data_IF_331510327124
#
_entry.id   IF_331510327124
#
_cell.length_a   1.000
_cell.length_b   1.000
_cell.length_c   1.000
_cell.angle_alpha   90.00
_cell.angle_beta   90.00
_cell.angle_gamma   90.00
#
_symmetry.space_group_name_H-M   'P 1'
#
loop_
_entity.id
_entity.type
_entity.pdbx_description
1 polymer ?
#
# COMPACT_ATOMS: atom_id res chain seq x y z
N UNK A 1 19.93 4.04 35.68
CA UNK A 1 21.00 3.85 34.70
C UNK A 1 20.53 4.43 33.23
N UNK A 2 21.24 5.39 32.74
CA UNK A 2 20.76 6.16 31.29
C UNK A 2 21.03 4.93 30.45
N UNK A 3 21.23 3.86 29.83
CA UNK A 3 21.76 3.34 28.96
C UNK A 3 22.66 4.25 27.61
N UNK A 4 23.93 3.90 27.59
CA UNK A 4 24.40 4.61 26.53
C UNK A 4 23.69 4.55 25.29
N UNK A 5 24.02 5.18 23.76
CA UNK A 5 23.08 5.17 22.80
C UNK A 5 23.08 3.79 22.52
N UNK A 6 24.52 3.50 22.46
CA UNK A 6 24.96 2.67 21.61
C UNK A 6 24.49 0.86 22.30
N UNK A 7 24.03 1.45 23.65
CA UNK A 7 23.61 0.04 23.72
C UNK A 7 22.00 0.16 24.29
N UNK A 8 20.99 1.02 23.16
CA UNK A 8 20.08 1.24 23.09
C UNK A 8 19.41 0.46 21.95
N UNK A 9 20.18 0.78 20.79
CA UNK A 9 19.62 0.14 19.92
C UNK A 9 19.19 -1.37 20.12
N UNK A 10 20.22 -2.25 20.48
CA UNK A 10 20.16 -3.38 20.75
C UNK A 10 18.43 -3.97 21.67
N UNK A 11 18.30 -3.24 22.36
CA UNK A 11 16.95 -3.06 23.50
C UNK A 11 16.16 -2.69 22.40
N UNK A 12 15.60 -1.82 21.81
CA UNK A 12 14.94 -1.10 21.03
C UNK A 12 14.72 -2.24 19.94
N UNK A 13 15.57 -3.16 19.36
CA UNK A 13 15.07 -4.54 18.48
C UNK A 13 14.48 -5.55 19.28
N UNK A 14 15.02 -5.43 20.37
CA UNK A 14 14.40 -6.18 20.96
C UNK A 14 12.54 -6.40 21.31
N UNK A 15 11.89 -5.20 21.91
CA UNK A 15 11.38 -4.48 22.46
C UNK A 15 10.00 -4.43 21.05
N UNK A 16 10.80 -4.35 20.04
CA UNK A 16 9.95 -4.17 18.98
C UNK A 16 9.62 -5.29 18.33
N UNK A 17 10.55 -6.56 18.28
CA UNK A 17 10.37 -8.06 17.68
C UNK A 17 9.25 -8.16 18.76
N UNK A 18 9.05 -7.78 20.39
CA UNK A 18 8.16 -8.64 20.89
C UNK A 18 6.57 -8.08 20.59
N UNK A 19 6.77 -6.12 19.94
CA UNK A 19 5.66 -5.81 19.64
C UNK A 19 5.12 -6.37 18.26
N UNK A 20 5.81 -7.66 17.30
CA UNK A 20 5.86 -8.10 16.03
C UNK A 20 6.25 -7.15 14.83
N UNK A 21 7.06 -6.17 15.10
CA UNK A 21 7.93 -5.58 14.40
C UNK A 21 9.42 -6.59 13.54
N UNK A 22 9.26 -6.48 12.42
CA UNK A 22 10.26 -7.04 12.14
C UNK A 22 12.08 -6.64 12.11
N UNK A 23 11.82 -5.59 11.66
CA UNK A 23 13.27 -5.06 12.07
C UNK A 23 12.54 -3.25 12.48
N UNK A 24 14.21 -2.88 13.28
CA UNK A 24 14.11 -1.43 13.65
C UNK A 24 15.61 -0.90 13.00
N UNK A 25 15.60 0.38 12.40
CA UNK A 25 16.25 1.16 12.41
C UNK A 25 16.51 2.90 12.81
N UNK A 26 17.60 3.08 12.58
CA UNK A 26 17.64 4.46 12.89
C UNK A 26 18.16 5.45 11.84
N UNK A 27 17.31 6.49 11.39
CA UNK A 27 17.75 7.08 10.51
C UNK A 27 18.60 8.64 11.07
N UNK A 28 18.73 9.59 10.39
CA UNK A 28 19.07 10.94 10.89
C UNK A 28 17.94 11.52 10.07
N UNK A 29 18.10 12.76 10.19
CA UNK A 29 16.89 13.99 9.78
C UNK A 29 17.21 14.70 8.62
N UNK A 30 18.71 14.93 8.26
CA UNK A 30 18.77 15.11 6.95
C UNK A 30 17.95 14.47 5.54
N UNK A 31 17.18 15.21 4.89
CA UNK A 31 16.37 14.29 3.54
C UNK A 31 16.80 15.55 2.49
N UNK A 32 17.58 16.41 2.75
CA UNK A 32 17.75 17.17 1.31
C UNK A 32 18.03 16.75 -0.09
N UNK A 33 19.14 15.69 0.00
CA UNK A 33 18.98 15.29 -1.00
C UNK A 33 17.64 14.28 -1.99
N UNK A 34 16.79 14.17 -0.81
CA UNK A 34 15.20 13.74 -1.89
C UNK A 34 14.31 14.77 -2.17
N UNK A 35 14.52 15.62 -1.68
CA UNK A 35 13.67 17.33 -1.76
C UNK A 35 13.14 17.13 -3.35
N UNK A 36 14.76 17.56 -4.19
CA UNK A 36 14.65 17.69 -5.48
C UNK A 36 13.51 16.40 -6.53
N UNK A 37 13.97 15.39 -6.32
CA UNK A 37 13.25 14.16 -6.80
C UNK A 37 11.51 14.14 -6.52
N UNK A 38 11.17 14.72 -5.30
CA UNK A 38 9.57 14.92 -4.58
C UNK A 38 9.49 16.58 -5.60
N UNK A 39 9.74 17.62 -5.35
CA UNK A 39 9.50 18.60 -6.50
C UNK A 39 9.39 18.05 -7.70
N UNK A 40 10.72 17.21 -8.04
CA UNK A 40 9.58 17.24 -9.83
C UNK A 40 8.79 16.82 -9.93
N UNK A 41 8.74 15.86 -9.13
CA UNK A 41 7.50 14.34 -9.54
C UNK A 41 6.18 15.17 -9.02
N UNK A 42 6.19 16.32 -8.34
CA UNK A 42 4.85 17.17 -7.83
C UNK A 42 4.58 17.86 -9.10
N UNK A 43 5.70 18.97 -9.67
CA UNK A 43 5.59 20.01 -10.67
C UNK A 43 5.06 18.70 -11.98
N UNK A 44 5.08 17.87 -12.15
CA UNK A 44 4.92 16.61 -13.42
C UNK A 44 3.37 16.57 -13.04
N UNK A 45 2.63 16.84 -12.34
CA UNK A 45 1.56 16.14 -11.81
C UNK A 45 1.30 14.77 -11.61
N UNK A 46 2.33 14.02 -11.28
CA UNK A 46 2.66 12.64 -11.22
C UNK A 46 1.58 11.95 -9.34
N UNK A 47 1.15 13.14 -8.79
CA UNK A 47 0.13 13.13 -7.71
C UNK A 47 -1.47 12.69 -7.94
N UNK A 48 -1.78 13.09 -8.94
CA UNK A 48 -3.08 13.11 -9.52
C UNK A 48 -3.85 14.06 -8.50
N UNK A 49 -4.91 13.40 -7.78
CA UNK A 49 -5.89 13.79 -7.07
C UNK A 49 -5.19 13.68 -5.37
N UNK A 50 -4.24 13.54 -5.21
CA UNK A 50 -3.27 13.42 -4.13
C UNK A 50 -3.17 14.91 -3.33
N UNK A 51 -4.04 15.87 -3.33
CA UNK A 51 -4.03 17.36 -3.34
C UNK A 51 -3.26 17.59 -2.10
N UNK A 52 -2.77 16.89 -0.74
CA UNK A 52 -2.57 16.92 0.14
C UNK A 52 -0.43 16.65 0.13
N UNK A 53 -0.34 15.86 -0.89
CA UNK A 53 0.86 16.02 -1.53
C UNK A 53 1.31 17.59 -1.66
N UNK A 54 0.47 18.16 -2.28
CA UNK A 54 0.93 19.76 -2.73
C UNK A 54 1.11 20.80 -1.53
N UNK A 55 -0.21 20.38 -0.92
CA UNK A 55 -0.08 21.13 0.37
C UNK A 55 0.71 21.32 1.33
N UNK A 56 1.17 19.63 1.42
CA UNK A 56 2.39 19.79 2.83
C UNK A 56 4.07 19.95 1.94
N UNK A 57 3.89 20.02 0.69
CA UNK A 57 5.14 20.08 0.04
C UNK A 57 6.50 19.58 0.56
N UNK A 58 7.55 20.85 0.70
CA UNK A 58 8.91 20.27 1.43
C UNK A 58 8.65 20.18 2.97
N UNK A 59 7.52 19.94 3.47
CA UNK A 59 7.94 19.36 4.64
C UNK A 59 7.96 18.03 5.18
N UNK A 60 7.35 17.26 4.08
CA UNK A 60 7.45 15.91 4.11
C UNK A 60 9.19 16.00 4.44
N UNK A 61 10.06 16.31 3.68
CA UNK A 61 11.16 15.90 4.14
C UNK A 61 12.25 16.76 4.84
N UNK A 62 11.73 17.54 5.49
CA UNK A 62 12.12 18.48 6.29
C UNK A 62 11.41 18.31 7.87
N UNK A 63 12.02 16.89 8.60
CA UNK A 63 11.43 16.23 10.16
C UNK A 63 11.61 17.49 11.25
N UNK A 64 12.45 18.58 11.17
CA UNK A 64 11.97 19.58 11.75
C UNK A 64 10.62 19.99 11.73
N UNK A 65 10.09 20.80 10.49
CA UNK A 65 9.16 21.27 10.72
C UNK A 65 7.84 20.63 10.59
N UNK A 66 7.62 19.21 10.89
CA UNK A 66 6.94 18.41 11.05
C UNK A 66 7.03 17.94 12.39
N UNK A 67 7.78 17.72 13.33
CA UNK A 67 8.08 17.58 14.70
C UNK A 67 9.16 18.89 15.20
N UNK A 68 9.24 19.48 15.33
CA UNK A 68 9.95 20.91 16.35
C UNK A 68 11.04 19.90 17.02
N UNK A 69 12.32 19.76 17.26
CA UNK A 69 13.30 19.19 18.23
C UNK A 69 13.43 17.93 17.70
N UNK A 70 13.24 17.65 16.61
CA UNK A 70 13.19 16.10 16.01
C UNK A 70 14.79 16.17 15.15
N UNK A 71 15.62 14.81 16.09
CA UNK A 71 17.11 14.83 16.09
C UNK A 71 17.39 13.30 15.39
N UNK A 72 16.58 12.96 15.80
CA UNK A 72 16.62 11.32 15.25
C UNK A 72 15.41 10.98 14.60
N UNK A 73 15.24 9.53 13.52
CA UNK A 73 13.92 9.24 13.38
C UNK A 73 14.35 7.25 13.59
N UNK A 74 13.51 7.27 14.28
CA UNK A 74 13.17 5.16 14.23
C UNK A 74 12.71 5.06 13.72
N UNK A 75 12.66 3.74 12.43
CA UNK A 75 12.21 3.73 11.50
C UNK A 75 11.46 2.03 12.06
N UNK A 76 10.60 1.51 11.45
CA UNK A 76 9.93 0.45 11.60
C UNK A 76 9.65 -0.25 11.17
N UNK A 77 9.34 -1.80 10.46
CA UNK A 77 9.33 -2.52 9.51
C UNK A 77 8.12 -3.80 10.37
N UNK A 78 7.17 -4.18 9.36
CA UNK A 78 6.51 -5.31 10.04
C UNK A 78 5.51 -5.65 8.67
N UNK A 79 6.12 -7.05 8.67
CA UNK A 79 5.81 -8.43 7.52
C UNK A 79 3.93 -8.54 7.82
N UNK A 80 3.60 -7.93 6.58
CA UNK A 80 2.00 -8.30 6.24
C UNK A 80 1.47 -10.15 5.74
N UNK A 81 2.44 -10.13 4.58
CA UNK A 81 2.18 -11.73 3.88
C UNK A 81 1.57 -12.62 5.32
N UNK A 82 0.06 -12.88 4.99
CA UNK A 82 -0.86 -13.68 5.89
C UNK A 82 0.15 -15.00 6.80
N UNK A 83 -0.31 -15.48 7.24
CA UNK A 83 0.23 -16.57 7.87
C UNK A 83 0.40 -17.36 7.46
N UNK A 84 -1.10 -18.02 6.94
CA UNK A 84 -1.25 -19.31 6.32
C UNK A 84 -0.70 -19.18 4.77
N UNK A 85 -0.09 -17.91 4.24
CA UNK A 85 0.51 -17.86 3.00
C UNK A 85 1.61 -19.31 2.02
N UNK A 86 0.96 -20.25 1.45
CA UNK A 86 2.30 -21.44 0.85
C UNK A 86 3.45 -20.81 0.16
N UNK A 87 3.95 -21.72 0.13
CA UNK A 87 5.08 -21.51 -0.72
C UNK A 87 5.16 -20.32 -2.38
N UNK A 88 4.09 -21.25 -3.18
CA UNK A 88 3.95 -20.66 -4.40
C UNK A 88 3.11 -19.27 -4.69
N UNK A 89 3.32 -18.73 -3.04
CA UNK A 89 1.83 -17.57 -3.39
C UNK A 89 1.95 -16.42 -4.37
N UNK A 90 3.01 -16.05 -5.14
CA UNK A 90 3.47 -15.42 -6.39
C UNK A 90 2.64 -16.03 -7.35
N UNK A 91 2.34 -17.18 -7.57
CA UNK A 91 2.41 -17.94 -8.69
C UNK A 91 0.53 -18.05 -8.69
N UNK A 92 0.04 -18.02 -7.19
CA UNK A 92 -1.25 -18.54 -6.97
C UNK A 92 -1.68 -17.40 -7.28
N UNK A 93 -1.01 -15.80 -6.65
CA UNK A 93 -1.83 -14.43 -6.63
C UNK A 93 -1.91 -14.20 -8.80
N UNK A 94 -0.54 -14.88 -9.32
CA UNK A 94 -0.75 -14.69 -10.56
C UNK A 94 -2.16 -15.05 -11.39
N UNK A 95 -2.18 -16.37 -10.78
CA UNK A 95 -3.22 -17.44 -11.43
C UNK A 95 -5.01 -16.72 -11.41
N UNK A 96 -4.80 -15.60 -10.21
CA UNK A 96 -6.13 -15.35 -9.60
C UNK A 96 -6.62 -14.27 -10.94
N UNK A 97 -5.52 -13.43 -11.31
CA UNK A 97 -5.19 -12.56 -12.49
C UNK A 97 -6.04 -12.68 -13.28
N UNK A 98 -6.40 -14.36 -13.83
CA UNK A 98 -6.45 -14.88 -15.05
C UNK A 98 -7.90 -15.41 -14.58
N UNK A 99 -8.47 -15.14 -13.42
CA UNK A 99 -9.75 -15.46 -13.34
C UNK A 99 -10.77 -14.42 -13.13
N UNK A 100 -11.22 -13.76 -14.58
CA UNK A 100 -12.37 -12.87 -14.30
C UNK A 100 -13.55 -11.93 -13.93
N UNK A 101 -13.65 -13.74 -12.94
CA UNK A 101 -15.35 -12.97 -12.39
C UNK A 101 -14.55 -12.80 -10.87
N UNK A 102 -13.41 -13.23 -10.43
CA UNK A 102 -13.28 -13.03 -9.30
C UNK A 102 -12.59 -11.77 -9.05
N UNK A 103 -12.86 -11.39 -7.94
CA UNK A 103 -12.50 -9.95 -7.26
C UNK A 103 -11.01 -9.60 -6.70
N UNK A 104 -10.18 -9.23 -6.98
CA UNK A 104 -8.75 -8.60 -7.01
C UNK A 104 -8.31 -7.79 -5.71
N UNK A 105 -8.54 -7.93 -4.58
CA UNK A 105 -8.22 -6.93 -3.60
C UNK A 105 -6.37 -7.09 -3.56
N UNK A 106 -5.77 -6.04 -2.99
CA UNK A 106 -4.42 -6.00 -2.36
C UNK A 106 -4.15 -7.01 -1.68
N UNK A 107 -2.76 -7.58 -1.67
CA UNK A 107 -2.36 -8.43 -0.01
C UNK A 107 -2.37 -7.70 1.24
N UNK A 108 -1.99 -6.61 1.32
CA UNK A 108 -1.92 -5.33 2.42
C UNK A 108 -3.46 -5.26 2.76
N UNK A 109 -4.39 -5.48 2.42
CA UNK A 109 -6.08 -4.61 2.47
C UNK A 109 -6.79 -5.61 2.66
N UNK A 110 -6.18 -7.16 3.07
CA UNK A 110 -6.88 -7.96 3.12
C UNK A 110 -7.39 -8.38 4.57
N UNK A 111 -6.34 -7.88 5.72
CA UNK A 111 -6.13 -7.89 7.15
C UNK A 111 -7.07 -6.98 7.89
N UNK A 112 -6.88 -6.74 8.62
CA UNK A 112 -6.90 -5.32 9.75
C UNK A 112 -6.42 -3.50 9.13
N UNK A 113 -6.48 -2.60 9.27
CA UNK A 113 -6.23 -1.84 9.09
C UNK A 113 -5.03 -1.78 9.50
N UNK A 114 -3.45 -1.44 8.76
CA UNK A 114 -2.77 -1.73 9.37
C UNK A 114 -2.12 -0.24 9.93
N UNK A 115 -2.60 1.10 9.60
CA UNK A 115 -2.26 2.19 10.48
C UNK A 115 -2.65 2.36 12.04
N UNK A 116 -3.90 1.64 12.11
CA UNK A 116 -4.06 1.37 13.62
C UNK A 116 -2.95 0.24 14.19
N UNK A 117 -3.01 -0.95 13.70
CA UNK A 117 -1.83 -1.64 14.40
C UNK A 117 -0.58 -1.04 14.56
N UNK A 118 -0.04 -0.37 13.30
CA UNK A 118 1.40 -0.29 13.60
C UNK A 118 1.35 1.00 14.45
N UNK A 119 0.35 2.10 14.84
CA UNK A 119 0.55 2.91 15.43
C UNK A 119 0.33 3.03 17.03
N UNK A 120 -0.54 1.61 17.35
CA UNK A 120 -0.36 1.40 18.60
C UNK A 120 0.44 0.39 18.96
N UNK A 121 1.18 -0.15 18.15
CA UNK A 121 2.70 -0.52 19.01
C UNK A 121 3.86 0.48 18.39
N UNK A 122 4.01 0.99 17.51
CA UNK A 122 5.00 2.27 17.65
C UNK A 122 4.67 3.17 19.01
N UNK A 123 3.10 3.05 19.80
CA UNK A 123 3.23 4.16 20.59
C UNK A 123 3.24 3.38 22.00
N UNK A 124 3.41 1.74 22.12
CA UNK A 124 3.73 1.07 23.14
C UNK A 124 5.41 0.96 22.96
N UNK A 125 5.95 1.17 21.76
CA UNK A 125 7.31 0.83 21.84
C UNK A 125 7.77 2.58 22.17
N UNK A 126 7.43 3.64 22.15
CA UNK A 126 7.54 4.71 22.43
C UNK A 126 7.75 4.80 24.12
N UNK A 127 6.53 4.17 24.82
CA UNK A 127 6.09 4.64 25.92
C UNK A 127 7.65 3.08 26.94
N UNK A 128 7.66 2.54 26.20
CA UNK A 128 9.11 1.31 26.31
C UNK A 128 10.41 2.39 26.87
N UNK A 129 10.96 3.18 25.48
CA UNK A 129 11.67 4.07 25.34
C UNK A 129 12.10 4.90 26.54
N UNK A 130 10.27 5.56 26.97
CA UNK A 130 10.56 6.55 27.82
C UNK A 130 11.01 5.85 29.22
N UNK A 131 10.44 4.59 29.69
CA UNK A 131 10.51 3.54 30.49
C UNK A 131 12.28 3.69 31.07
N UNK A 132 13.21 3.07 30.05
CA UNK A 132 14.58 3.06 29.83
C UNK A 132 15.19 4.51 30.15
N UNK A 133 14.74 6.06 29.28
CA UNK A 133 15.91 6.73 29.23
C UNK A 133 14.90 7.78 29.68
N UNK A 134 13.31 7.52 30.53
CA UNK A 134 12.74 9.23 31.07
C UNK A 134 11.94 9.30 29.96
N UNK A 135 11.38 10.44 30.61
CA UNK A 135 10.29 11.32 29.28
C UNK A 135 11.18 11.95 28.88
N UNK A 136 10.81 11.86 26.85
CA UNK A 136 11.40 12.11 25.94
C UNK A 136 10.25 12.86 24.68
N UNK A 137 10.72 13.75 23.64
CA UNK A 137 9.46 14.27 22.90
C UNK A 137 9.93 13.25 21.79
N UNK A 138 8.71 13.10 21.42
CA UNK A 138 7.99 11.76 20.23
C UNK A 138 6.99 11.96 19.57
N UNK A 139 6.87 11.32 18.42
CA UNK A 139 6.06 11.39 17.55
C UNK A 139 5.44 10.68 16.84
N UNK A 140 4.51 9.14 16.48
CA UNK A 140 4.82 8.18 16.03
C UNK A 140 3.98 8.55 14.82
N UNK A 141 3.89 7.95 13.63
CA UNK A 141 3.60 8.17 12.32
C UNK A 141 3.05 6.79 11.40
N UNK A 142 2.33 7.08 10.80
CA UNK A 142 2.31 5.99 9.36
C UNK A 142 1.48 6.22 8.50
N UNK A 143 1.82 6.13 7.38
CA UNK A 143 1.46 6.59 5.75
C UNK A 143 0.27 7.75 5.53
N UNK A 144 -0.63 7.99 6.88
CA UNK A 144 -1.47 9.17 6.67
C UNK A 144 -0.95 10.49 7.41
N UNK A 145 0.73 10.48 7.27
CA UNK A 145 1.01 12.02 7.68
C UNK A 145 2.04 12.16 6.28
N UNK A 146 2.40 13.26 6.39
CA UNK A 146 3.41 13.85 5.68
C UNK A 146 4.65 13.58 5.75
N UNK A 147 4.84 11.99 6.05
CA UNK A 147 6.47 11.80 6.05
C UNK A 147 7.29 11.27 4.76
N UNK A 148 8.13 10.70 4.64
CA UNK A 148 8.89 10.31 3.34
C UNK A 148 9.49 9.00 3.88
N UNK A 149 8.45 7.66 4.45
CA UNK A 149 8.60 6.66 5.28
C UNK A 149 9.92 6.21 4.40
N UNK A 150 9.51 5.92 2.86
CA UNK A 150 10.35 4.81 2.39
C UNK A 150 11.84 5.59 1.85
N UNK A 151 12.18 7.00 2.28
CA UNK A 151 13.55 7.39 2.29
C UNK A 151 13.86 7.05 3.56
N UNK A 152 13.48 7.57 4.94
CA UNK A 152 13.51 6.89 6.08
C UNK A 152 14.25 5.56 6.35
N UNK A 153 13.11 4.87 6.14
CA UNK A 153 13.47 2.99 5.54
C UNK A 153 15.11 3.18 4.84
N UNK A 154 15.21 3.47 4.06
CA UNK A 154 16.06 3.52 2.66
C UNK A 154 17.78 3.56 3.84
N UNK A 155 17.20 4.46 4.77
CA UNK A 155 18.80 5.74 5.14
C UNK A 155 18.80 4.82 6.80
N UNK A 156 18.04 4.39 7.12
CA UNK A 156 17.73 3.54 8.34
C UNK A 156 18.41 2.23 8.21
N UNK A 157 18.59 1.86 7.06
CA UNK A 157 19.04 0.35 6.77
C UNK A 157 17.84 -1.03 6.94
N UNK A 158 16.47 -0.31 6.15
CA UNK A 158 15.62 -1.37 6.34
C UNK A 158 15.26 -1.68 5.16
N UNK A 159 15.97 -1.13 4.10
CA UNK A 159 16.46 -1.77 2.78
C UNK A 159 16.89 -0.86 1.90
N UNK A 160 16.54 -1.02 0.47
CA UNK A 160 16.87 0.04 -0.59
C UNK A 160 15.58 -0.04 -1.17
N UNK A 161 15.58 1.77 -2.23
CA UNK A 161 14.35 1.83 -3.04
C UNK A 161 14.49 1.07 -4.29
N UNK A 162 13.51 0.24 -4.70
CA UNK A 162 13.19 -0.81 -5.97
C UNK A 162 12.80 0.29 -6.85
N UNK A 163 12.69 -0.05 -8.14
CA UNK A 163 12.59 0.68 -9.15
C UNK A 163 10.82 1.07 -9.62
N UNK A 164 9.88 0.12 -8.99
CA UNK A 164 9.04 0.20 -8.63
C UNK A 164 8.48 0.80 -7.76
N UNK A 165 9.24 1.85 -6.56
CA UNK A 165 8.83 2.87 -5.69
C UNK A 165 8.92 2.23 -4.34
N UNK A 166 8.93 0.82 -4.69
CA UNK A 166 8.40 0.24 -2.96
C UNK A 166 9.86 0.14 -2.25
N UNK A 167 10.12 0.17 -0.88
CA UNK A 167 11.58 -0.64 -0.57
C UNK A 167 11.19 -1.91 -0.35
N UNK A 168 12.66 -2.05 -1.09
CA UNK A 168 13.18 -3.60 -0.27
C UNK A 168 14.15 -4.16 0.36
N UNK A 169 13.59 -5.17 0.66
CA UNK A 169 14.92 -5.67 2.06
C UNK A 169 15.42 -7.26 1.08
N UNK A 170 16.18 -7.82 1.59
CA UNK A 170 17.05 -8.90 0.98
C UNK A 170 16.29 -10.05 1.73
N UNK A 171 15.76 -9.52 2.74
CA UNK A 171 15.46 -10.92 3.83
C UNK A 171 13.70 -11.11 3.65
N UNK A 172 13.42 -9.98 3.34
CA UNK A 172 12.10 -9.93 3.74
C UNK A 172 10.71 -9.55 2.31
N UNK A 173 11.87 -8.88 1.01
CA UNK A 173 11.45 -8.49 -0.37
C UNK A 173 10.57 -7.36 -0.20
N UNK A 174 9.32 -6.78 -0.39
CA UNK A 174 8.79 -5.67 -0.14
C UNK A 174 7.46 -5.96 0.78
N UNK A 175 6.90 -7.22 1.00
CA UNK A 175 5.57 -7.55 1.57
C UNK A 175 5.90 -6.85 3.36
N UNK A 176 5.71 -5.57 3.32
CA UNK A 176 5.97 -5.17 4.56
C UNK A 176 5.59 -3.79 4.79
N UNK A 177 4.94 -3.06 6.24
CA UNK A 177 4.43 -1.96 6.51
C UNK A 177 5.81 -1.58 6.96
N UNK A 178 5.30 0.07 6.98
CA UNK A 178 6.76 0.93 7.57
C UNK A 178 5.75 1.29 8.51
N UNK A 179 6.63 2.56 9.14
CA UNK A 179 6.05 3.34 10.70
C UNK A 179 7.63 3.95 10.92
N UNK A 180 6.97 5.18 11.79
CA UNK A 180 8.24 5.91 12.23
C UNK A 180 7.89 6.43 13.41
N UNK A 181 9.00 6.76 14.33
CA UNK A 181 8.77 7.47 15.63
C UNK A 181 10.00 8.92 15.80
N UNK A 182 9.35 9.89 15.33
CA UNK A 182 10.31 10.81 15.64
C UNK A 182 10.89 10.97 16.96
N UNK A 183 11.98 11.85 17.44
CA UNK A 183 12.47 11.19 18.59
C UNK A 183 13.34 12.62 18.95
N UNK A 184 13.53 13.45 19.44
CA UNK A 184 14.60 14.73 20.15
C UNK A 184 15.61 14.12 20.72
N UNK A 185 15.90 13.02 20.31
CA UNK A 185 17.20 12.29 21.30
C UNK A 185 17.86 11.73 20.25
N UNK A 186 19.09 12.31 20.55
CA UNK A 186 20.28 11.81 19.23
C UNK A 186 20.26 9.69 19.59
N UNK A 187 20.34 9.37 18.50
CA UNK A 187 20.63 7.81 18.29
C UNK A 187 21.85 7.91 17.27
N UNK A 188 22.01 6.57 17.10
CA UNK A 188 23.28 6.29 16.21
C UNK A 188 22.64 6.05 15.48
N UNK A 189 22.93 6.40 13.69
CA UNK A 189 22.06 6.22 13.10
C UNK A 189 22.92 4.67 13.03
N UNK A 190 21.94 3.69 11.95
CA UNK A 190 22.16 2.77 11.19
C UNK A 190 22.15 2.63 9.88
N UNK A 191 23.42 1.93 9.30
CA UNK A 191 23.92 2.22 7.89
C UNK A 191 22.81 1.50 6.74
N UNK A 192 23.11 2.67 5.83
CA UNK A 192 21.83 2.78 5.01
C UNK A 192 22.16 0.76 3.82
N UNK A 193 21.41 0.17 3.28
CA UNK A 193 22.05 -0.34 2.69
C UNK A 193 21.93 -0.21 0.95
N UNK A 194 23.05 -1.11 0.42
CA UNK A 194 22.99 -1.03 -0.91
C UNK A 194 21.53 -1.27 -1.74
N UNK A 195 21.94 -0.39 -3.48
CA UNK A 195 21.04 -0.88 -4.11
C UNK A 195 20.96 -2.34 -4.80
N UNK A 196 19.53 -3.24 -5.36
CA UNK A 196 19.79 -4.43 -5.78
C UNK A 196 19.42 -5.01 -6.49
N UNK A 197 18.76 -3.88 -7.66
CA UNK A 197 17.65 -4.03 -8.62
C UNK A 197 18.47 -4.57 -10.16
N UNK A 198 19.98 -3.67 -10.04
CA UNK A 198 20.58 -4.04 -11.37
C UNK A 198 20.35 -4.07 -12.61
N UNK A 199 19.98 -4.28 -13.48
CA UNK A 199 19.59 -4.57 -15.00
C UNK A 199 18.21 -5.28 -15.05
N UNK A 200 17.29 -5.55 -13.66
CA UNK A 200 16.23 -5.99 -13.72
C UNK A 200 15.42 -4.86 -13.87
N UNK A 201 13.97 -5.09 -15.14
CA UNK A 201 12.57 -4.42 -15.21
C UNK A 201 11.35 -4.81 -15.03
N UNK A 202 11.14 -6.47 -14.28
CA UNK A 202 10.57 -7.34 -14.19
C UNK A 202 9.46 -6.55 -13.88
N UNK A 203 9.46 -5.39 -12.64
CA UNK A 203 8.20 -4.63 -12.18
C UNK A 203 7.84 -3.51 -12.77
N UNK A 204 8.77 -3.13 -14.25
CA UNK A 204 8.05 -1.80 -14.74
C UNK A 204 7.27 -3.08 -16.41
N UNK A 205 7.98 -4.12 -16.63
CA UNK A 205 7.32 -5.06 -17.94
C UNK A 205 6.06 -5.33 -17.10
N UNK A 206 5.80 -5.71 -16.47
CA UNK A 206 4.42 -6.53 -15.71
C UNK A 206 3.83 -5.07 -15.44
N UNK A 207 3.76 -3.84 -15.35
CA UNK A 207 2.58 -3.34 -14.85
C UNK A 207 1.53 -2.40 -16.22
N UNK A 208 0.41 -3.26 -15.76
CA UNK A 208 -0.53 -3.05 -16.89
C UNK A 208 -0.87 -2.20 -17.52
N UNK A 209 -0.81 -0.67 -16.81
CA UNK A 209 -0.87 0.62 -17.25
C UNK A 209 0.64 1.48 -17.62
N UNK A 210 1.41 0.73 -17.39
CA UNK A 210 2.38 1.46 -17.32
C UNK A 210 3.43 2.79 -16.78
N UNK A 211 2.65 2.70 -15.44
CA UNK A 211 2.98 3.76 -14.34
C UNK A 211 4.42 3.73 -13.83
N UNK A 212 5.05 3.05 -14.29
CA UNK A 212 6.33 2.96 -13.95
C UNK A 212 6.97 3.21 -15.20
N UNK A 213 6.76 4.83 -15.37
CA UNK A 213 7.58 5.40 -16.41
C UNK A 213 9.13 5.15 -16.86
N UNK A 214 9.63 5.43 -15.35
CA UNK A 214 11.35 5.51 -15.44
C UNK A 214 11.62 4.70 -14.30
N UNK A 215 12.94 3.57 -14.11
CA UNK A 215 13.27 3.50 -12.57
C UNK A 215 13.24 4.35 -11.32
N UNK A 216 12.52 4.06 -10.62
CA UNK A 216 12.29 4.96 -9.63
C UNK A 216 11.15 6.21 -9.50
N UNK A 217 10.18 6.05 -10.26
CA UNK A 217 9.13 7.26 -10.70
C UNK A 217 8.26 6.85 -11.20
N UNK A 218 6.91 6.54 -10.08
CA UNK A 218 5.64 6.51 -10.71
C UNK A 218 4.96 7.72 -10.99
N UNK A 219 4.17 7.38 -12.51
CA UNK A 219 3.26 8.17 -12.46
C UNK A 219 1.68 8.17 -12.02
N UNK A 220 1.37 8.31 -10.80
CA UNK A 220 0.13 7.76 -9.79
C UNK A 220 -0.86 8.12 -10.59
N UNK A 221 -1.41 8.81 -11.44
CA UNK A 221 -2.54 9.13 -12.38
C UNK A 221 -3.05 7.61 -13.11
N UNK A 222 -1.75 7.02 -13.78
CA UNK A 222 -2.12 5.29 -14.14
C UNK A 222 -1.73 4.32 -13.46
N UNK A 223 -1.26 4.51 -11.77
CA UNK A 223 -1.38 3.55 -10.79
C UNK A 223 -2.69 2.94 -10.94
N UNK A 224 -2.47 1.65 -10.59
CA UNK A 224 -4.03 0.63 -10.69
C UNK A 224 -4.58 0.74 -9.09
N UNK A 225 -3.39 0.72 -7.99
CA UNK A 225 -3.31 1.35 -6.69
C UNK A 225 -3.82 2.66 -6.21
N UNK A 226 -3.25 3.59 -7.19
CA UNK A 226 -3.94 5.16 -6.92
C UNK A 226 -5.43 5.29 -7.93
N UNK A 227 -5.96 4.64 -8.86
CA UNK A 227 -7.05 4.49 -9.55
C UNK A 227 -7.93 4.25 -8.47
N UNK A 228 -7.78 3.45 -7.50
CA UNK A 228 -8.89 2.31 -7.08
C UNK A 228 -8.99 2.43 -6.18
N UNK A 229 -7.53 3.44 -5.34
CA UNK A 229 -8.01 4.02 -3.93
C UNK A 229 -7.80 5.39 -3.63
N UNK A 230 -7.35 6.25 -4.52
CA UNK A 230 -6.71 7.43 -4.23
C UNK A 230 -8.21 8.78 -5.28
N UNK A 231 -8.18 8.03 -6.14
CA UNK A 231 -9.12 8.92 -7.45
C UNK A 231 -10.11 8.73 -6.48
N UNK A 232 -11.01 10.13 -6.94
CA UNK A 232 -12.25 10.11 -6.54
C UNK A 232 -13.31 9.72 -8.00
N UNK A 233 -12.85 10.30 -9.00
CA UNK A 233 -13.42 10.71 -9.80
C UNK A 233 -13.56 9.45 -10.64
N UNK A 234 -14.17 9.51 -12.15
CA UNK A 234 -14.41 8.30 -13.03
C UNK A 234 -13.04 8.43 -13.65
N UNK A 235 -13.24 7.03 -13.59
CA UNK A 235 -11.62 6.51 -14.40
C UNK A 235 -11.64 6.43 -15.92
N UNK A 236 -10.20 6.82 -16.37
CA UNK A 236 -10.27 7.27 -17.86
C UNK A 236 -10.70 5.87 -18.87
N UNK A 237 -11.48 5.73 -19.69
CA UNK A 237 -12.10 4.53 -20.33
C UNK A 237 -10.93 3.87 -21.20
N UNK A 238 -9.56 4.70 -20.96
CA UNK A 238 -8.62 3.73 -21.91
C UNK A 238 -7.72 3.16 -21.24
N UNK A 239 -7.56 3.09 -19.32
CA UNK A 239 -7.38 2.55 -18.47
C UNK A 239 -8.36 1.59 -18.14
N UNK A 240 -9.29 1.92 -18.10
CA UNK A 240 -10.46 0.31 -17.44
C UNK A 240 -9.88 -0.75 -18.36
N UNK A 241 -9.60 -1.15 -19.39
CA UNK A 241 -9.35 -2.42 -19.39
C UNK A 241 -8.09 -3.07 -19.41
N UNK A 242 -7.42 -1.99 -18.67
CA UNK A 242 -6.05 -2.43 -18.30
C UNK A 242 -5.98 -2.91 -16.82
N UNK A 243 -7.11 -2.99 -16.30
CA UNK A 243 -7.23 -2.95 -14.82
C UNK A 243 -7.59 -4.38 -14.73
N UNK A 244 -8.17 -5.05 -15.42
CA UNK A 244 -8.77 -6.37 -15.27
C UNK A 244 -9.30 -6.40 -14.30
N UNK A 245 -9.47 -7.53 -13.08
CA UNK A 245 -10.46 -7.61 -11.66
C UNK A 245 -9.75 -6.90 -10.70
N UNK A 246 -8.94 -6.36 -10.81
CA UNK A 246 -8.20 -5.51 -9.61
C UNK A 246 -9.44 -4.53 -8.70
N UNK A 247 -10.03 -4.71 -7.70
CA UNK A 247 -10.94 -3.84 -7.62
C UNK A 247 -10.31 -2.97 -5.80
N UNK A 248 -9.10 -3.42 -5.38
CA UNK A 248 -8.69 -2.31 -4.52
C UNK A 248 -7.15 -2.53 -4.18
N UNK A 249 -6.21 -1.74 -4.60
CA UNK A 249 -5.17 -1.98 -4.93
C UNK A 249 -4.46 -2.48 -5.73
N UNK A 250 -3.02 -2.90 -6.14
CA UNK A 250 -2.51 -3.36 -7.24
C UNK A 250 -0.96 -3.99 -6.61
N UNK A 251 -1.24 -5.43 -6.73
CA UNK A 251 -0.06 -6.27 -6.06
C UNK A 251 1.26 -6.14 -7.53
N UNK A 252 1.15 -6.43 -8.74
CA UNK A 252 1.41 -6.73 -9.93
C UNK A 252 3.04 -6.40 -9.53
N UNK A 253 3.79 -5.60 -9.30
CA UNK A 253 4.84 -4.72 -9.68
C UNK A 253 5.58 -4.96 -8.05
N UNK A 254 4.82 -5.61 -7.12
CA UNK A 254 5.69 -6.19 -6.22
C UNK A 254 5.65 -8.02 -6.83
N UNK A 255 4.50 -8.89 -7.13
CA UNK A 255 4.27 -10.14 -7.71
C UNK A 255 5.74 -10.68 -8.57
N UNK A 256 5.97 -9.73 -9.51
CA UNK A 256 7.13 -9.69 -10.41
C UNK A 256 8.50 -9.76 -9.76
N UNK A 257 8.83 -8.98 -8.90
CA UNK A 257 9.63 -8.32 -8.22
C UNK A 257 10.51 -9.72 -7.77
N UNK A 258 11.59 -10.07 -7.75
CA UNK A 258 12.74 -11.06 -7.87
C UNK A 258 12.58 -11.45 -6.48
N UNK A 259 12.76 -10.11 -5.52
CA UNK A 259 12.57 -10.03 -4.03
C UNK A 259 11.62 -10.59 -3.01
N UNK A 260 10.83 -10.75 -4.00
CA UNK A 260 9.67 -11.40 -3.15
C UNK A 260 9.24 -12.56 -2.78
N UNK A 261 10.18 -13.73 -3.08
CA UNK A 261 10.67 -15.35 -2.97
C UNK A 261 11.14 -15.18 -1.78
N UNK A 262 11.72 -13.76 -1.02
CA UNK A 262 11.85 -13.64 0.28
C UNK A 262 11.51 -13.31 1.36
N UNK A 263 10.10 -13.03 1.16
CA UNK A 263 8.56 -12.78 1.37
C UNK A 263 8.30 -12.96 3.17
N UNK A 264 7.99 -12.39 4.16
CA UNK A 264 8.59 -13.26 5.25
C UNK A 264 6.65 -13.18 5.65
N UNK A 265 6.07 -13.85 6.72
CA UNK A 265 4.70 -14.25 6.69
C UNK A 265 5.27 -13.19 8.10
N UNK A 266 3.75 -12.69 8.15
CA UNK A 266 3.33 -12.09 9.47
C UNK A 266 3.19 -13.02 11.00
N UNK A 267 3.94 -12.14 11.86
CA UNK A 267 4.02 -12.58 13.16
C UNK A 267 2.86 -12.29 13.52
N UNK A 268 1.50 -11.63 12.84
CA UNK A 268 0.40 -11.05 13.42
C UNK A 268 -0.92 -11.67 12.72
N UNK A 269 -1.82 -12.27 13.93
CA UNK A 269 -3.10 -12.30 13.16
C UNK A 269 -4.07 -11.09 12.22
N UNK A 270 -3.30 -9.84 13.09
CA UNK A 270 -4.07 -8.78 12.32
C UNK A 270 -4.14 -8.85 10.95
N UNK A 271 -2.82 -9.32 9.84
CA UNK A 271 -3.21 -9.57 8.75
C UNK A 271 -3.65 -10.13 7.68
N UNK A 272 -4.12 -11.56 8.49
CA UNK A 272 -4.54 -12.70 7.81
C UNK A 272 -5.95 -12.12 7.39
N UNK A 273 -6.42 -12.90 6.32
CA UNK A 273 -7.36 -12.37 5.09
C UNK A 273 -8.39 -12.68 5.69
N UNK A 274 -9.38 -11.99 5.89
CA UNK A 274 -10.75 -11.76 5.82
C UNK A 274 -11.29 -13.01 5.55
N UNK A 275 -12.56 -13.33 5.99
CA UNK A 275 -13.42 -14.02 4.91
C UNK A 275 -14.20 -12.79 4.04
N UNK A 276 -14.46 -13.52 2.72
CA UNK A 276 -14.96 -13.05 1.80
C UNK A 276 -14.23 -12.21 0.69
N UNK A 277 -13.03 -11.83 1.61
CA UNK A 277 -12.28 -11.19 0.53
C UNK A 277 -10.84 -11.71 -0.37
N UNK A 278 -10.76 -13.06 -0.24
CA UNK A 278 -10.37 -13.89 -1.32
C UNK A 278 -10.85 -14.83 -2.07
N UNK A 279 -11.17 -15.05 -2.95
CA UNK A 279 -11.79 -15.88 -4.00
C UNK A 279 -13.17 -15.14 -4.36
N UNK A 280 -13.66 -14.33 -3.60
CA UNK A 280 -15.12 -13.87 -3.75
C UNK A 280 -15.49 -13.58 -5.01
N UNK A 281 -16.45 -13.53 -5.42
CA UNK A 281 -17.23 -13.30 -6.75
C UNK A 281 -17.32 -11.91 -6.65
N UNK A 282 -16.88 -11.32 -8.37
CA UNK A 282 -17.28 -9.70 -8.75
C UNK A 282 -18.55 -9.52 -8.59
N UNK A 283 -19.43 -10.62 -8.57
CA UNK A 283 -21.28 -10.20 -8.63
C UNK A 283 -21.55 -10.25 -7.41
N UNK A 284 -20.96 -10.84 -6.28
CA UNK A 284 -21.35 -10.78 -4.89
C UNK A 284 -21.66 -9.67 -4.53
N UNK A 285 -19.72 -9.67 -4.43
CA UNK A 285 -19.63 -7.95 -4.17
C UNK A 285 -20.22 -6.59 -4.46
N UNK A 286 -20.58 -6.85 -5.73
CA UNK A 286 -21.31 -5.60 -6.31
C UNK A 286 -22.97 -5.35 -6.04
N UNK A 287 -23.16 -7.05 -5.23
CA UNK A 287 -24.52 -6.81 -4.86
C UNK A 287 -24.60 -6.12 -3.42
N UNK A 288 -23.11 -5.80 -2.84
CA UNK A 288 -23.90 -5.28 -1.24
C UNK A 288 -24.15 -3.65 -1.44
N UNK A 289 -25.18 -3.47 -0.87
CA UNK A 289 -25.69 -2.31 -0.25
C UNK A 289 -24.42 -1.31 0.42
N UNK A 290 -24.97 -0.06 0.43
CA UNK A 290 -23.89 0.07 1.71
C UNK A 290 -23.36 -0.05 3.43
N UNK A 291 -24.72 -0.51 3.50
CA UNK A 291 -24.84 -0.77 5.17
C UNK A 291 -23.91 -2.22 4.86
N UNK A 292 -24.26 -3.24 3.93
CA UNK A 292 -23.62 -4.15 3.57
C UNK A 292 -21.44 -3.81 3.74
N UNK A 293 -21.59 -3.11 3.24
CA UNK A 293 -20.24 -2.36 2.25
C UNK A 293 -19.75 -2.20 4.13
N UNK A 294 -20.20 -1.31 4.70
CA UNK A 294 -19.49 -0.10 5.77
C UNK A 294 -19.65 -1.32 6.87
N UNK A 295 -20.51 -2.55 7.01
CA UNK A 295 -20.17 -3.75 8.12
C UNK A 295 -19.47 -4.09 8.06
N UNK A 296 -18.82 -5.37 6.30
CA UNK A 296 -17.98 -6.28 5.91
C UNK A 296 -16.21 -5.51 5.86
N UNK A 297 -16.74 -4.07 5.86
CA UNK A 297 -14.85 -3.46 5.86
C UNK A 297 -14.92 -2.98 7.10
N UNK A 298 -15.34 -2.83 7.89
CA UNK A 298 -15.28 -2.30 9.18
C UNK A 298 -14.02 -2.89 9.58
N UNK A 299 -12.86 -1.93 10.13
CA UNK A 299 -12.06 -1.95 10.57
C UNK A 299 -10.30 -2.52 9.94
N UNK A 300 -11.32 -2.75 8.17
CA UNK A 300 -10.02 -2.49 7.16
C UNK A 300 -10.07 -1.45 6.51
N UNK A 301 -8.84 -1.20 5.91
CA UNK A 301 -8.61 0.07 5.48
C UNK A 301 -9.42 0.07 3.97
N UNK A 302 -10.00 -0.98 3.60
CA UNK A 302 -11.02 -0.75 2.46
C UNK A 302 -12.18 0.15 2.37
N UNK A 303 -12.63 0.42 3.53
CA UNK A 303 -13.97 1.04 4.49
C UNK A 303 -13.47 2.72 3.79
N UNK A 304 -11.91 3.81 4.09
CA UNK A 304 -11.61 4.67 3.39
C UNK A 304 -12.18 5.10 2.25
N UNK A 305 -12.43 3.89 1.29
CA UNK A 305 -12.90 4.52 0.12
C UNK A 305 -14.31 4.86 -0.26
N UNK A 306 -15.53 4.42 0.62
CA UNK A 306 -16.55 4.55 0.38
C UNK A 306 -17.09 3.45 -0.49
N UNK A 307 -18.25 3.38 -0.62
CA UNK A 307 -19.37 2.17 -1.25
C UNK A 307 -19.07 2.95 -2.84
N UNK A 308 -19.38 4.28 -3.19
CA UNK A 308 -19.58 4.64 -4.23
C UNK A 308 -18.12 4.23 -5.27
N UNK A 309 -16.84 4.53 -4.89
CA UNK A 309 -15.61 3.71 -5.44
C UNK A 309 -15.71 2.15 -5.46
N UNK A 310 -15.89 1.83 -4.39
CA UNK A 310 -15.94 0.04 -4.47
C UNK A 310 -16.80 -0.48 -5.71
N UNK A 311 -18.39 0.09 -5.49
CA UNK A 311 -19.04 -0.25 -6.73
C UNK A 311 -18.63 -0.04 -8.16
N UNK A 312 -18.11 1.50 -8.00
CA UNK A 312 -17.15 2.07 -9.56
C UNK A 312 -15.91 1.02 -9.96
N UNK A 313 -15.34 0.82 -8.74
CA UNK A 313 -14.17 0.00 -9.11
C UNK A 313 -14.57 -1.60 -9.91
N UNK A 314 -15.78 -2.35 -8.89
CA UNK A 314 -16.09 -3.46 -9.34
C UNK A 314 -16.85 -3.33 -10.75
N UNK A 315 -17.67 -2.07 -11.15
CA UNK A 315 -18.26 -1.89 -12.55
C UNK A 315 -17.05 -2.62 -13.61
N UNK A 316 -15.93 -1.94 -13.43
CA UNK A 316 -14.91 -1.90 -14.65
C UNK A 316 -14.41 -3.32 -14.41
N UNK A 317 -13.90 -3.96 -13.51
CA UNK A 317 -13.70 -5.44 -13.52
C UNK A 317 -15.03 -6.23 -14.13
N UNK A 318 -15.90 -6.15 -13.43
CA UNK A 318 -17.33 -6.67 -14.15
C UNK A 318 -17.35 -6.29 -15.44
N UNK A 319 -16.89 -5.35 -16.33
CA UNK A 319 -16.82 -5.23 -18.00
C UNK A 319 -15.60 -5.59 -18.85
N UNK A 320 -14.48 -6.17 -17.73
CA UNK A 320 -13.72 -6.99 -18.26
C UNK A 320 -13.70 -8.02 -18.15
N UNK A 321 -14.62 -8.27 -17.26
CA UNK A 321 -14.55 -9.99 -16.76
C UNK A 321 -16.01 -10.24 -18.16
N UNK A 322 -16.82 -9.32 -18.74
CA UNK A 322 -17.65 -9.92 -19.92
C UNK A 322 -17.00 -9.69 -20.93
N UNK A 323 -15.74 -9.04 -21.30
CA UNK A 323 -15.04 -9.50 -22.74
C UNK A 323 -14.48 -10.96 -23.02
N UNK A 324 -14.41 -11.29 -21.68
CA UNK A 324 -13.79 -12.92 -21.70
C UNK A 324 -15.18 -13.86 -21.69
N UNK A 325 -16.44 -13.81 -21.21
CA UNK A 325 -17.18 -14.27 -20.36
C UNK A 325 -18.27 -15.49 -21.45
N UNK A 326 -18.20 -16.31 -21.41
CA UNK A 326 -19.16 -17.27 -21.87
C UNK A 326 -20.53 -17.11 -22.13
N UNK A 327 -21.55 -17.14 -22.75
CA UNK A 327 -23.09 -16.70 -23.02
C UNK A 327 -23.74 -16.83 -21.58
N UNK A 328 -23.46 -17.87 -20.64
CA UNK A 328 -24.08 -18.08 -19.65
C UNK A 328 -23.68 -17.02 -18.14
N UNK A 329 -22.02 -17.24 -18.42
CA UNK A 329 -21.62 -16.31 -17.88
C UNK A 329 -21.96 -14.82 -17.77
N UNK A 330 -22.42 -14.33 -19.25
CA UNK A 330 -22.45 -13.03 -19.53
C UNK A 330 -23.68 -12.52 -19.87
N UNK A 331 -24.47 -13.13 -19.18
CA UNK A 331 -26.15 -13.17 -18.91
C UNK A 331 -25.75 -12.62 -17.54
N UNK A 332 -25.13 -13.47 -16.67
CA UNK A 332 -25.41 -13.13 -15.12
C UNK A 332 -24.58 -11.32 -14.55
N UNK A 333 -23.53 -11.49 -15.71
CA UNK A 333 -22.85 -10.35 -15.27
C UNK A 333 -23.78 -8.74 -15.62
N UNK A 334 -24.38 -9.35 -16.62
CA UNK A 334 -25.51 -8.00 -17.20
C UNK A 334 -26.44 -8.30 -16.47
N UNK A 335 -27.28 -8.47 -15.82
CA UNK A 335 -28.23 -8.93 -14.90
C UNK A 335 -27.21 -8.18 -13.92
N UNK A 336 -26.26 -8.26 -13.18
CA UNK A 336 -25.33 -7.84 -12.11
C UNK A 336 -25.33 -6.10 -12.03
N UNK A 337 -24.83 -5.84 -13.18
CA UNK A 337 -24.62 -4.43 -14.32
C UNK A 337 -25.80 -3.47 -14.06
N UNK A 338 -26.75 -4.18 -14.38
CA UNK A 338 -28.35 -3.69 -14.73
C UNK A 338 -29.03 -3.07 -13.66
N UNK A 339 -28.16 -4.12 -12.43
CA UNK A 339 -29.14 -3.73 -11.15
C UNK A 339 -29.33 -2.26 -10.68
N UNK A 340 -27.53 -1.70 -11.08
CA UNK A 340 -27.01 -0.71 -10.77
C UNK A 340 -27.75 0.63 -11.74
N UNK A 341 -27.69 0.77 -13.23
CA UNK A 341 -28.20 1.36 -14.22
C UNK A 341 -28.96 2.68 -13.61
N UNK A 342 -29.31 2.88 -12.53
CA UNK A 342 -30.09 3.83 -11.92
C UNK A 342 -30.18 4.50 -10.88
N UNK A 343 -28.42 3.98 -10.09
CA UNK A 343 -27.83 3.95 -9.20
C UNK A 343 -27.78 5.95 -9.06
N UNK A 344 -27.67 6.23 -8.07
CA UNK A 344 -28.14 8.20 -8.01
C UNK A 344 -26.42 9.03 -7.89
N UNK A 345 -25.28 8.24 -7.95
CA UNK A 345 -24.17 8.52 -8.06
C UNK A 345 -23.69 8.39 -9.89
N UNK A 346 -23.56 9.60 -10.37
CA UNK A 346 -23.34 9.36 -11.68
C UNK A 346 -22.07 9.06 -12.14
N UNK A 347 -20.88 8.71 -11.18
CA UNK A 347 -19.52 8.22 -11.20
C UNK A 347 -19.86 6.66 -11.90
N UNK A 348 -21.05 5.94 -10.97
CA UNK A 348 -21.29 4.82 -10.99
C UNK A 348 -22.15 4.23 -12.20
N UNK A 349 -23.01 4.81 -12.45
CA UNK A 349 -23.62 5.16 -13.78
C UNK A 349 -22.66 5.02 -14.65
N UNK A 350 -21.84 5.68 -15.20
CA UNK A 350 -21.32 6.09 -16.16
C UNK A 350 -20.41 4.80 -16.27
N UNK A 351 -19.55 3.91 -15.33
CA UNK A 351 -18.73 2.89 -14.96
C UNK A 351 -19.34 1.56 -15.76
N UNK A 352 -20.88 1.51 -15.06
CA UNK A 352 -21.68 0.28 -15.10
C UNK A 352 -22.28 0.55 -16.53
N UNK A 353 -22.28 1.59 -17.26
CA UNK A 353 -22.71 2.05 -19.01
C UNK A 353 -21.41 1.21 -19.81
N UNK A 354 -20.29 1.82 -19.05
CA UNK A 354 -19.08 1.38 -19.90
C UNK A 354 -19.02 -0.20 -20.01
N UNK A 355 -19.17 -0.39 -18.83
CA UNK A 355 -19.17 -2.20 -18.33
C UNK A 355 -20.17 -2.81 -19.40
N UNK A 356 -21.67 -2.77 -19.11
CA UNK A 356 -22.16 -2.94 -20.19
C UNK A 356 -22.34 -3.15 -21.91
N UNK A 357 -21.23 -1.65 -22.30
CA UNK A 357 -21.09 -1.81 -23.84
C UNK A 357 -19.76 -2.82 -24.25
N UNK A 358 -19.05 -3.78 -23.34
CA UNK A 358 -18.38 -4.29 -23.52
C UNK A 358 -18.59 -5.86 -23.80
N UNK A 359 -17.94 -6.27 -24.66
CA UNK A 359 -18.37 -7.52 -25.85
C UNK A 359 -17.36 -8.44 -25.33
N UNK A 360 -17.47 -10.01 -25.56
CA UNK A 360 -16.59 -11.15 -25.80
C UNK A 360 -15.82 -10.68 -26.73
N UNK A 361 -14.79 -10.54 -26.84
CA UNK A 361 -13.07 -10.08 -28.00
C UNK A 361 -13.44 -11.70 -29.15
#
# INVERSE_FOLDING_TARGET
>A
MVASSSQLLPLLRQWARELGFSQIGIAGVDLSSAEPGLMQWLAEGFHGDMHYMEAHGARRARPAELVPGTVSVITARMDYLPRNTPEDWQALEFARLQRPGEAIVSVYARGRDYHKVLRSRLQKLSERIAEALGPFGHRVFTDSAPVLEAELASRSGQGWRGKHTLVLSREAGSMFFLGEIYVDVALEPTEAVSAHCGSCTACMDVCPTGAIVAPYRVDARRCISYLTIEHHGAIDPQLRPLMGNRIYGCDDCQLACPWNKFAQVSSLPDFDARAGLVGAQLVELFAWDEATFLRATEGSPIRRIGHERWLRNIAVALGNALRSADPLQAEGLRVALSSRLGHHSETVREHVQWALAQRPD
#
